data_IF_844794677730
#
_entry.id   IF_844794677730
#
_cell.length_a   1.000
_cell.length_b   1.000
_cell.length_c   1.000
_cell.angle_alpha   90.00
_cell.angle_beta   90.00
_cell.angle_gamma   90.00
#
_symmetry.space_group_name_H-M   'P 1'
#
loop_
_entity.id
_entity.type
_entity.pdbx_description
1 polymer ?
#
# COMPACT_ATOMS: atom_id res chain seq x y z
N UNK A 1 51.47 -4.99 -20.51
CA UNK A 1 50.91 -5.66 -19.73
C UNK A 1 49.58 -4.64 -19.04
N UNK A 2 49.62 -3.62 -18.18
CA UNK A 2 49.17 -2.86 -17.43
C UNK A 2 47.65 -2.63 -18.32
N UNK A 3 48.04 -1.58 -19.21
CA UNK A 3 47.06 -1.01 -20.25
C UNK A 3 46.57 -1.90 -21.09
N UNK A 4 46.72 -3.05 -21.56
CA UNK A 4 46.09 -4.22 -22.25
C UNK A 4 44.85 -4.59 -20.89
N UNK A 5 45.45 -4.59 -19.65
CA UNK A 5 44.89 -5.16 -18.45
C UNK A 5 43.56 -4.53 -18.05
N UNK A 6 43.61 -3.33 -18.45
CA UNK A 6 42.87 -2.07 -17.97
C UNK A 6 41.43 -1.83 -19.36
N UNK A 7 42.34 -1.99 -20.22
CA UNK A 7 41.48 -2.26 -21.56
C UNK A 7 40.07 -3.18 -21.42
N UNK A 8 41.01 -4.33 -21.59
CA UNK A 8 39.81 -5.35 -20.85
C UNK A 8 38.46 -5.07 -19.91
N UNK A 9 39.19 -4.68 -18.49
CA UNK A 9 38.60 -4.62 -17.51
C UNK A 9 37.51 -3.52 -18.26
N UNK A 10 38.06 -2.39 -18.51
CA UNK A 10 36.77 -1.60 -19.05
C UNK A 10 35.82 -1.80 -20.28
N UNK A 11 36.20 -2.84 -20.99
CA UNK A 11 35.19 -3.36 -22.09
C UNK A 11 34.20 -4.30 -21.37
N UNK A 12 34.50 -4.90 -20.20
CA UNK A 12 33.69 -5.74 -19.36
C UNK A 12 32.72 -5.16 -18.62
N UNK A 13 33.11 -3.76 -17.58
CA UNK A 13 32.31 -3.13 -17.37
C UNK A 13 31.25 -2.30 -17.97
N UNK A 14 31.85 -2.25 -19.55
CA UNK A 14 30.80 -1.84 -20.69
C UNK A 14 29.56 -2.39 -20.68
N UNK A 15 29.67 -3.69 -21.18
CA UNK A 15 29.26 -5.15 -21.39
C UNK A 15 28.27 -5.30 -20.49
N UNK A 16 28.94 -5.64 -19.29
CA UNK A 16 28.08 -5.13 -17.51
C UNK A 16 26.92 -4.09 -17.62
N UNK A 17 27.28 -3.06 -18.03
CA UNK A 17 26.77 -1.86 -17.65
C UNK A 17 25.48 -1.88 -19.01
N UNK A 18 25.87 -2.06 -19.96
CA UNK A 18 24.28 -2.75 -20.77
C UNK A 18 23.97 -3.35 -20.90
N UNK A 19 24.00 -4.29 -20.41
CA UNK A 19 23.40 -5.99 -19.58
C UNK A 19 22.33 -5.19 -18.32
N UNK A 20 23.09 -4.97 -17.45
CA UNK A 20 22.75 -4.07 -16.17
C UNK A 20 21.23 -3.14 -17.01
N UNK A 21 21.51 -2.03 -17.74
CA UNK A 21 20.07 -1.38 -18.58
C UNK A 21 19.15 -2.15 -19.29
N UNK A 22 19.22 -3.12 -19.95
CA UNK A 22 18.60 -4.39 -20.69
C UNK A 22 17.45 -4.56 -19.62
N UNK A 23 18.25 -5.27 -18.25
CA UNK A 23 17.41 -5.81 -17.22
C UNK A 23 16.18 -4.92 -16.57
N UNK A 24 17.07 -3.66 -16.56
CA UNK A 24 16.62 -2.29 -15.56
C UNK A 24 15.07 -2.24 -16.53
N UNK A 25 15.57 -2.07 -17.81
CA UNK A 25 14.42 -1.85 -18.36
C UNK A 25 12.85 -3.05 -18.72
N UNK A 26 13.41 -3.98 -18.98
CA UNK A 26 12.74 -5.52 -18.89
C UNK A 26 12.24 -5.64 -17.18
N UNK A 27 12.53 -4.92 -16.15
CA UNK A 27 12.04 -5.03 -14.78
C UNK A 27 10.58 -4.04 -14.71
N UNK A 28 10.92 -2.53 -15.50
CA UNK A 28 10.75 -1.54 -15.56
C UNK A 28 8.72 -2.20 -16.39
N UNK A 29 9.44 -2.74 -17.34
CA UNK A 29 7.73 -3.20 -17.96
C UNK A 29 7.37 -4.09 -17.48
N UNK A 30 7.30 -5.41 -16.70
CA UNK A 30 7.00 -6.23 -15.62
C UNK A 30 6.28 -5.45 -14.85
N UNK A 31 6.78 -4.70 -13.88
CA UNK A 31 6.42 -3.79 -12.97
C UNK A 31 5.08 -3.75 -13.13
N UNK A 32 5.23 -2.90 -14.62
CA UNK A 32 3.72 -1.77 -14.87
C UNK A 32 2.96 -2.83 -15.62
N UNK A 33 2.82 -4.00 -16.12
CA UNK A 33 2.16 -4.72 -16.50
C UNK A 33 1.40 -5.91 -14.87
N UNK A 34 2.48 -5.82 -14.54
CA UNK A 34 1.73 -6.38 -13.21
C UNK A 34 0.82 -5.00 -12.39
N UNK A 35 1.17 -3.51 -12.22
CA UNK A 35 0.17 -3.11 -11.53
C UNK A 35 -1.11 -3.06 -12.56
N UNK A 36 -0.74 -3.00 -13.68
CA UNK A 36 -2.27 -2.63 -14.69
C UNK A 36 -3.18 -4.23 -14.55
N UNK A 37 -2.62 -5.26 -14.30
CA UNK A 37 -3.27 -6.54 -13.94
C UNK A 37 -3.98 -6.55 -12.46
N UNK A 38 -3.39 -6.27 -11.53
CA UNK A 38 -3.83 -5.47 -10.56
C UNK A 38 -5.11 -4.64 -10.49
N UNK A 39 -5.39 -3.91 -11.67
CA UNK A 39 -6.42 -2.90 -11.63
C UNK A 39 -5.82 -1.66 -11.31
N UNK A 40 -5.86 -0.68 -12.41
CA UNK A 40 -5.90 0.67 -11.95
C UNK A 40 -6.45 1.67 -11.37
N UNK A 41 -7.42 1.16 -10.49
CA UNK A 41 -8.23 1.53 -9.34
C UNK A 41 -8.33 0.44 -8.06
N UNK A 42 -7.88 1.06 -7.53
CA UNK A 42 -8.29 -0.02 -6.07
C UNK A 42 -8.46 0.49 -4.85
N UNK A 43 -9.54 -0.20 -4.64
CA UNK A 43 -10.09 0.25 -3.21
C UNK A 43 -10.35 -0.98 -2.23
N UNK A 44 -9.25 -0.18 -1.14
CA UNK A 44 -8.79 -0.53 0.30
C UNK A 44 -9.99 -0.21 1.19
N UNK A 45 -10.29 -1.05 2.18
CA UNK A 45 -10.83 -1.19 3.42
C UNK A 45 -9.77 -0.85 4.73
N UNK A 46 -10.08 0.02 5.78
CA UNK A 46 -9.21 -0.12 6.64
C UNK A 46 -10.13 0.42 7.61
N UNK A 47 -10.48 -0.83 8.90
CA UNK A 47 -10.86 -0.44 9.53
C UNK A 47 -10.23 -0.11 10.99
N UNK A 48 -10.30 0.67 11.63
CA UNK A 48 -9.74 1.76 13.19
C UNK A 48 -9.41 0.88 14.33
N UNK A 49 -8.70 0.47 14.93
CA UNK A 49 -8.96 -0.12 16.73
C UNK A 49 -10.09 1.11 17.14
N UNK A 50 -10.36 1.18 18.09
CA UNK A 50 -11.25 1.31 19.20
C UNK A 50 -10.15 2.38 20.05
N UNK A 51 -10.58 3.26 20.25
CA UNK A 51 -9.90 4.22 21.71
C UNK A 51 -9.93 3.82 22.72
N UNK A 52 -9.20 4.47 23.65
CA UNK A 52 -9.75 4.21 24.80
C UNK A 52 -10.61 4.66 24.97
N UNK A 53 -11.48 4.18 26.02
CA UNK A 53 -13.13 4.34 26.53
C UNK A 53 -14.09 4.21 25.07
N UNK A 54 -13.75 4.00 24.25
CA UNK A 54 -14.59 3.08 23.43
C UNK A 54 -14.74 1.33 23.60
N UNK A 55 -16.07 1.15 24.10
CA UNK A 55 -16.46 -0.18 24.60
C UNK A 55 -16.15 -0.81 23.00
N UNK A 56 -15.15 -2.11 23.04
CA UNK A 56 -14.91 -3.32 22.08
C UNK A 56 -16.47 -3.56 21.48
N UNK A 57 -17.45 -3.56 22.46
CA UNK A 57 -18.21 -4.49 22.66
C UNK A 57 -19.63 -3.95 21.33
N UNK A 58 -19.31 -2.70 20.85
CA UNK A 58 -20.09 -1.68 19.99
C UNK A 58 -19.70 -1.84 18.64
N UNK A 59 -18.89 -2.63 18.17
CA UNK A 59 -18.24 -2.93 16.63
C UNK A 59 -19.85 -3.08 15.96
N UNK A 60 -19.64 -2.72 14.58
CA UNK A 60 -20.85 -3.57 13.97
C UNK A 60 -20.06 -4.31 12.59
N UNK A 61 -18.66 -4.76 12.47
CA UNK A 61 -17.80 -5.94 11.92
C UNK A 61 -18.06 -6.88 12.67
N UNK A 62 -18.66 -7.69 11.93
CA UNK A 62 -18.96 -9.36 12.27
C UNK A 62 -17.92 -10.36 11.71
N UNK A 63 -17.41 -9.79 10.14
CA UNK A 63 -16.00 -10.97 9.66
C UNK A 63 -15.62 -9.82 8.73
N UNK A 64 -13.97 -9.98 8.75
CA UNK A 64 -13.19 -9.88 8.14
C UNK A 64 -12.31 -10.89 7.28
N UNK A 65 -12.74 -11.38 6.57
CA UNK A 65 -12.61 -12.29 5.61
C UNK A 65 -11.37 -12.19 4.35
N UNK A 66 -11.13 -13.11 3.73
CA UNK A 66 -9.72 -13.16 3.03
C UNK A 66 -10.19 -12.58 1.72
N UNK A 67 -9.54 -11.93 0.80
CA UNK A 67 -9.89 -11.85 -0.83
C UNK A 67 -10.68 -10.23 0.01
N UNK A 68 -10.15 -9.59 0.41
CA UNK A 68 -11.03 -8.36 0.71
C UNK A 68 -12.52 -8.25 1.28
N UNK A 69 -12.73 -9.39 1.84
CA UNK A 69 -14.63 -9.75 2.19
C UNK A 69 -14.45 -8.85 3.80
N UNK A 70 -15.41 -8.05 3.94
CA UNK A 70 -16.15 -7.47 4.77
C UNK A 70 -17.47 -7.84 5.10
N UNK A 71 -17.66 -8.33 6.10
CA UNK A 71 -19.64 -8.50 7.11
C UNK A 71 -19.43 -7.79 7.84
N UNK A 72 -20.70 -6.73 8.02
CA UNK A 72 -21.46 -6.18 8.47
C UNK A 72 -22.67 -5.89 9.07
N UNK A 73 -23.07 -6.10 10.77
CA UNK A 73 -24.18 -6.28 10.98
C UNK A 73 -25.07 -4.70 11.12
N UNK A 74 -25.93 -4.36 10.69
CA UNK A 74 -26.95 -3.41 10.84
C UNK A 74 -27.65 -3.75 11.63
N UNK A 75 -27.11 -2.84 13.46
CA UNK A 75 -27.98 -2.76 14.73
C UNK A 75 -29.56 -2.84 14.44
N UNK A 76 -30.11 -2.22 13.32
CA UNK A 76 -31.27 -1.54 13.04
C UNK A 76 -32.33 -2.91 12.71
N UNK A 77 -31.40 -4.00 11.88
CA UNK A 77 -32.61 -4.71 11.06
C UNK A 77 -32.18 -6.24 12.00
N UNK A 78 -32.83 -6.81 12.63
CA UNK A 78 -33.05 -8.09 13.24
C UNK A 78 -32.39 -9.39 11.78
N UNK A 79 -31.55 -10.30 12.57
CA UNK A 79 -31.35 -11.58 11.38
C UNK A 79 -30.85 -11.31 10.06
N UNK A 80 -30.92 -12.35 9.29
CA UNK A 80 -29.82 -12.23 8.14
C UNK A 80 -30.02 -10.72 7.13
N UNK A 81 -31.15 -10.26 7.47
CA UNK A 81 -31.21 -8.90 6.76
C UNK A 81 -30.68 -7.83 7.27
N UNK A 82 -30.13 -7.96 8.53
CA UNK A 82 -29.12 -7.13 9.12
C UNK A 82 -27.82 -6.80 8.25
N UNK A 83 -27.45 -8.33 7.95
CA UNK A 83 -26.01 -8.18 7.67
C UNK A 83 -26.17 -7.61 6.39
N UNK A 84 -24.86 -7.03 6.36
CA UNK A 84 -24.06 -6.51 4.76
C UNK A 84 -22.72 -6.99 4.05
N UNK A 85 -22.75 -7.44 2.91
CA UNK A 85 -21.47 -8.11 2.44
C UNK A 85 -20.57 -7.28 1.80
N UNK A 86 -19.35 -6.72 1.53
CA UNK A 86 -18.70 -6.23 1.25
C UNK A 86 -17.57 -6.42 0.59
N UNK A 87 -17.10 -6.24 -0.85
CA UNK A 87 -16.03 -6.55 -1.34
C UNK A 87 -15.14 -5.61 -1.58
N UNK A 88 -13.54 -5.32 -1.29
CA UNK A 88 -12.36 -4.18 -1.62
C UNK A 88 -10.97 -5.26 -2.37
N UNK A 89 -10.29 -4.49 -2.43
CA UNK A 89 -8.57 -5.52 -3.15
C UNK A 89 -8.16 -5.84 -1.84
N UNK A 90 -8.38 -4.81 -0.53
CA UNK A 90 -7.86 -5.66 0.71
C UNK A 90 -9.09 -4.94 1.61
N UNK A 91 -8.89 -6.05 3.17
CA UNK A 91 -9.60 -5.04 4.22
C UNK A 91 -8.52 -4.96 5.29
N UNK A 92 -8.10 -4.09 5.90
CA UNK A 92 -6.84 -4.11 6.83
C UNK A 92 -7.92 -3.91 8.29
N UNK A 93 -7.20 -4.89 9.01
CA UNK A 93 -8.29 -5.17 10.31
C UNK A 93 -7.65 -3.67 11.17
N UNK A 94 -8.19 -4.04 12.20
CA UNK A 94 -7.76 -3.23 13.37
C UNK A 94 -6.21 -3.14 14.04
N UNK A 95 -5.68 -4.61 14.01
CA UNK A 95 -4.59 -4.71 14.12
C UNK A 95 -3.35 -4.27 13.03
N UNK A 96 -4.09 -3.75 11.61
CA UNK A 96 -3.12 -3.55 10.75
C UNK A 96 -1.56 -2.36 10.97
N UNK A 97 -1.00 -2.52 11.11
CA UNK A 97 0.08 -1.54 11.22
C UNK A 97 0.02 -0.76 9.78
N UNK A 98 0.85 0.41 10.27
CA UNK A 98 0.72 1.67 8.79
C UNK A 98 1.93 0.86 7.84
N UNK A 99 2.94 0.29 8.29
CA UNK A 99 4.10 -0.34 7.55
C UNK A 99 3.41 -1.60 6.60
N UNK A 100 2.15 -2.10 6.80
CA UNK A 100 1.12 -3.01 6.48
C UNK A 100 0.23 -2.66 5.40
N UNK A 101 -0.26 -1.44 5.56
CA UNK A 101 -0.70 -0.75 4.84
C UNK A 101 0.18 0.03 3.51
N UNK A 102 1.14 0.88 4.56
CA UNK A 102 2.32 0.97 3.08
C UNK A 102 2.19 -0.12 1.81
N UNK A 103 2.94 -1.09 2.88
CA UNK A 103 3.37 -2.35 1.77
C UNK A 103 2.44 -2.21 0.53
N UNK A 104 1.52 -2.27 0.81
CA UNK A 104 0.52 -2.69 -0.77
C UNK A 104 0.22 -1.13 -1.38
N UNK A 105 0.65 -0.36 -1.01
CA UNK A 105 0.45 1.02 -1.45
C UNK A 105 2.05 1.50 -1.88
N UNK A 106 3.02 0.85 -1.51
CA UNK A 106 4.17 0.94 -2.16
C UNK A 106 4.37 1.24 -3.89
N UNK A 107 3.91 -0.42 -4.39
CA UNK A 107 4.37 -0.14 -5.92
C UNK A 107 3.29 0.44 -6.52
N UNK A 108 2.09 1.56 -6.28
CA UNK A 108 1.99 2.46 -7.11
C UNK A 108 2.23 3.57 -6.63
N UNK A 109 3.53 3.59 -5.54
CA UNK A 109 4.21 5.30 -5.21
C UNK A 109 5.24 5.34 -6.25
N UNK A 110 5.83 3.90 -6.53
CA UNK A 110 6.82 3.83 -7.41
C UNK A 110 6.75 3.67 -8.66
N UNK A 111 5.26 3.46 -9.00
CA UNK A 111 5.09 3.96 -10.70
C UNK A 111 5.52 5.75 -10.66
N UNK A 112 5.80 5.97 -10.16
CA UNK A 112 5.46 8.03 -10.67
C UNK A 112 7.32 7.96 -10.60
N UNK A 113 7.93 7.31 -10.47
CA UNK A 113 9.77 6.99 -11.27
C UNK A 113 9.32 6.47 -12.26
N UNK A 114 8.40 5.77 -12.74
CA UNK A 114 8.47 5.42 -14.41
C UNK A 114 7.08 6.13 -15.08
N UNK A 115 6.99 7.59 -14.74
CA UNK A 115 6.47 8.23 -15.31
C UNK A 115 4.85 8.30 -15.16
N UNK A 116 4.46 7.15 -15.08
CA UNK A 116 2.79 7.20 -13.90
C UNK A 116 2.12 8.26 -13.24
N UNK A 117 1.42 9.02 -13.44
CA UNK A 117 0.33 10.10 -12.82
C UNK A 117 -0.51 8.51 -11.62
N UNK A 118 0.00 9.37 -10.16
CA UNK A 118 -0.84 8.65 -9.28
C UNK A 118 -1.77 8.88 -8.36
N UNK A 119 -2.69 8.80 -7.40
CA UNK A 119 -3.22 9.47 -6.43
C UNK A 119 -3.74 8.36 -5.69
N UNK A 120 -3.32 8.87 -4.24
CA UNK A 120 -4.01 8.19 -3.17
C UNK A 120 -5.04 9.31 -1.79
N UNK A 121 -5.69 8.61 -2.16
CA UNK A 121 -7.03 9.81 -0.94
C UNK A 121 -7.31 8.78 -0.05
N UNK A 122 -7.65 8.97 1.09
CA UNK A 122 -8.25 8.80 2.68
C UNK A 122 -9.92 8.95 2.06
N UNK A 123 -11.01 8.13 2.52
CA UNK A 123 -12.11 8.24 2.25
C UNK A 123 -12.94 7.77 3.65
N UNK A 124 -13.61 8.42 3.89
CA UNK A 124 -14.71 8.30 5.18
C UNK A 124 -15.37 9.38 6.04
N UNK A 125 -16.02 8.75 7.08
CA UNK A 125 -16.82 9.91 8.01
C UNK A 125 -15.61 10.93 8.91
N UNK A 126 -15.95 11.92 10.17
CA UNK A 126 -14.91 12.68 10.70
C UNK A 126 -14.57 11.15 11.30
N UNK A 127 -13.33 10.84 12.60
CA UNK A 127 -12.88 10.08 13.05
C UNK A 127 -12.87 8.79 12.73
N UNK A 128 -12.99 8.66 10.97
CA UNK A 128 -12.83 7.17 11.04
C UNK A 128 -11.20 6.79 10.60
N UNK A 129 -10.32 7.78 10.92
CA UNK A 129 -9.33 7.54 10.45
C UNK A 129 -8.51 8.22 9.37
N UNK A 130 -9.13 9.06 8.86
CA UNK A 130 -8.31 9.30 7.57
C UNK A 130 -7.14 9.52 7.65
N UNK A 131 -7.01 11.01 8.24
CA UNK A 131 -5.44 11.77 8.94
C UNK A 131 -4.28 10.75 9.25
N UNK A 132 -5.04 10.07 10.25
CA UNK A 132 -4.20 8.82 10.92
C UNK A 132 -3.51 7.89 9.59
N UNK A 133 -3.81 7.86 8.68
CA UNK A 133 -3.79 6.98 7.63
C UNK A 133 -2.81 7.95 6.52
N UNK A 134 -3.26 8.88 6.24
CA UNK A 134 -2.29 9.65 5.49
C UNK A 134 -0.78 10.01 6.06
N UNK A 135 -0.81 10.68 7.33
CA UNK A 135 -0.15 11.65 8.13
C UNK A 135 0.34 10.58 9.39
N UNK A 136 -0.22 9.86 9.51
CA UNK A 136 0.00 9.00 11.24
C UNK A 136 -0.27 10.51 12.40
N UNK A 137 -0.08 9.94 13.51
CA UNK A 137 -0.29 10.63 14.60
C UNK A 137 0.39 11.79 14.95
N UNK A 138 0.13 12.63 15.48
CA UNK A 138 0.99 13.67 15.67
C UNK A 138 1.80 13.33 16.57
N UNK A 139 3.53 14.36 16.16
CA UNK A 139 4.47 13.57 16.45
C UNK A 139 4.58 12.35 16.68
N UNK A 140 4.14 11.56 15.76
CA UNK A 140 4.44 10.05 15.39
C UNK A 140 6.13 9.52 14.89
N UNK A 141 6.41 9.07 15.75
CA UNK A 141 7.33 7.79 15.18
C UNK A 141 8.10 7.40 13.36
N UNK A 142 8.69 7.16 12.89
CA UNK A 142 8.92 6.11 12.04
C UNK A 142 8.10 4.73 12.03
N UNK A 143 7.73 4.41 12.89
CA UNK A 143 6.55 2.97 12.87
C UNK A 143 5.64 3.74 12.93
N UNK A 144 5.11 4.73 12.89
CA UNK A 144 3.50 5.13 12.96
C UNK A 144 3.37 6.69 12.10
N UNK A 145 4.96 6.59 10.83
CA UNK A 145 4.32 7.81 10.08
C UNK A 145 3.62 7.18 8.70
N UNK A 146 2.42 7.92 8.50
CA UNK A 146 1.50 7.48 7.31
C UNK A 146 1.92 7.07 6.17
N UNK A 147 0.92 7.20 4.82
CA UNK A 147 1.36 6.80 4.00
C UNK A 147 2.50 7.84 2.96
N UNK A 148 2.37 9.76 3.71
CA UNK A 148 3.03 10.46 3.10
C UNK A 148 4.11 10.79 3.41
N UNK A 149 4.51 10.19 4.37
CA UNK A 149 6.28 10.29 5.01
C UNK A 149 6.60 9.12 4.76
N UNK A 150 6.30 8.45 4.83
CA UNK A 150 6.87 6.38 4.17
C UNK A 150 6.82 6.89 2.63
N UNK A 151 5.87 7.31 1.57
CA UNK A 151 6.02 7.59 0.54
C UNK A 151 7.28 8.50 0.08
N UNK A 152 7.79 9.50 0.79
CA UNK A 152 9.06 10.42 0.41
C UNK A 152 9.98 9.95 0.94
N UNK A 153 10.06 8.98 2.18
CA UNK A 153 11.45 7.96 2.58
C UNK A 153 11.62 6.97 1.86
N UNK A 154 10.62 6.63 0.59
CA UNK A 154 10.74 5.26 -0.11
C UNK A 154 11.14 6.20 -1.52
N UNK A 155 10.78 7.39 -1.93
CA UNK A 155 11.31 8.23 -2.89
C UNK A 155 12.67 8.74 -2.81
N UNK A 156 12.97 9.04 -1.39
CA UNK A 156 14.21 10.04 -1.18
C UNK A 156 15.35 9.40 -0.56
#
# INVERSE_FOLDING_TARGET
EEFRQLGKKVLELGDAAANYHEVLTENQKLFNELQELKGNIRVYCRVRPFLRGQGESNTVVEHIGEHGELVVVNPTKPGKDGLRKFRFNKVYSPASTQAEVFSDIKPLVRSVLDGYNVCIFAYGQTGSGKTYTMTGPDGASEKEWGVNYRALNDLF
#
